data_IF_327772589779
#
_entry.id   IF_327772589779
#
_cell.length_a   1.000
_cell.length_b   1.000
_cell.length_c   1.000
_cell.angle_alpha   90.00
_cell.angle_beta   90.00
_cell.angle_gamma   90.00
#
_symmetry.space_group_name_H-M   'P 1'
#
loop_
_entity.id
_entity.type
_entity.pdbx_description
1 polymer ?
#
# COMPACT_ATOMS: atom_id res chain seq x y z
N UNK A 1 -18.50 -0.57 24.01
CA UNK A 1 -16.92 -0.62 23.83
C UNK A 1 -17.24 -2.41 23.81
N UNK A 2 -15.70 -2.73 23.09
CA UNK A 2 -15.79 -4.71 22.67
C UNK A 2 -15.46 -4.99 23.87
N UNK A 3 -16.05 -5.42 24.67
CA UNK A 3 -15.99 -6.69 25.94
C UNK A 3 -15.45 -8.15 25.47
N UNK A 4 -15.32 -8.16 24.71
CA UNK A 4 -14.77 -10.05 24.44
C UNK A 4 -13.62 -9.58 23.57
N UNK A 5 -12.54 -10.77 24.25
CA UNK A 5 -11.72 -10.77 23.78
C UNK A 5 -11.02 -11.77 22.45
N UNK A 6 -12.16 -11.91 21.82
CA UNK A 6 -12.20 -12.61 20.58
C UNK A 6 -12.31 -11.86 19.16
N UNK A 7 -11.86 -12.45 18.09
CA UNK A 7 -12.55 -12.01 16.64
C UNK A 7 -13.95 -11.79 16.33
N UNK A 8 -14.74 -11.41 15.44
CA UNK A 8 -15.63 -11.66 14.74
C UNK A 8 -15.33 -12.64 13.30
N UNK A 9 -15.93 -13.61 13.53
CA UNK A 9 -15.34 -14.76 12.04
C UNK A 9 -16.51 -14.79 11.70
N UNK A 10 -17.85 -14.71 11.80
CA UNK A 10 -18.97 -15.19 11.38
C UNK A 10 -19.79 -13.49 11.61
N UNK A 11 -20.32 -12.72 10.79
CA UNK A 11 -20.94 -11.73 10.82
C UNK A 11 -21.90 -11.45 10.38
N UNK A 12 -23.30 -11.04 10.67
CA UNK A 12 -23.98 -10.70 9.39
C UNK A 12 -24.21 -9.58 8.43
N UNK A 13 -23.23 -8.35 8.72
CA UNK A 13 -22.84 -7.13 7.54
C UNK A 13 -21.28 -7.38 8.08
N UNK A 14 -20.38 -7.84 6.96
CA UNK A 14 -19.43 -7.06 6.71
C UNK A 14 -19.20 -6.21 5.81
N UNK A 15 -18.19 -4.95 6.05
CA UNK A 15 -17.58 -3.80 4.94
C UNK A 15 -16.36 -3.87 4.63
N UNK A 16 -16.06 -4.16 3.21
CA UNK A 16 -14.64 -3.50 2.87
C UNK A 16 -14.67 -2.17 2.67
N UNK A 17 -13.67 -1.64 3.62
CA UNK A 17 -13.31 -0.10 2.92
C UNK A 17 -12.62 0.07 1.89
N UNK A 18 -11.77 -0.88 1.74
CA UNK A 18 -10.63 -0.65 1.03
C UNK A 18 -10.34 -1.88 0.11
N UNK A 19 -10.72 -1.30 -1.53
CA UNK A 19 -10.95 -2.45 -2.42
C UNK A 19 -9.59 -3.61 -2.38
N UNK A 20 -8.16 -2.77 -1.85
CA UNK A 20 -7.40 -3.82 -2.07
C UNK A 20 -6.86 -5.10 -0.77
N UNK A 21 -8.19 -5.03 -0.36
CA UNK A 21 -8.34 -6.16 0.81
C UNK A 21 -9.05 -7.28 -0.04
N UNK A 22 -9.37 -6.81 -1.40
CA UNK A 22 -10.33 -7.80 -2.36
C UNK A 22 -9.30 -8.40 -2.63
N UNK A 23 -8.28 -7.44 -3.35
CA UNK A 23 -7.13 -7.94 -4.71
C UNK A 23 -6.22 -8.67 -3.77
N UNK A 24 -5.96 -8.44 -2.65
CA UNK A 24 -5.26 -9.34 -1.69
C UNK A 24 -5.59 -10.95 -1.23
N UNK A 25 -6.66 -10.90 -1.76
CA UNK A 25 -7.53 -12.46 -1.23
C UNK A 25 -7.35 -12.38 0.31
N UNK A 26 -7.88 -11.37 1.01
CA UNK A 26 -8.37 -11.53 2.14
C UNK A 26 -9.17 -12.25 2.95
N UNK A 27 -9.67 -12.83 3.98
CA UNK A 27 -10.46 -14.01 4.17
C UNK A 27 -12.02 -13.16 4.66
N UNK A 28 -11.53 -11.87 4.05
CA UNK A 28 -12.97 -11.25 5.06
C UNK A 28 -14.27 -11.04 4.40
N UNK A 29 -14.24 -11.89 3.42
CA UNK A 29 -15.36 -12.44 2.89
C UNK A 29 -16.29 -13.72 3.20
N UNK A 30 -14.88 -14.72 3.99
CA UNK A 30 -15.63 -15.46 4.52
C UNK A 30 -16.03 -15.67 6.06
N UNK A 31 -16.05 -14.04 6.66
CA UNK A 31 -16.57 -13.91 7.60
C UNK A 31 -17.94 -13.14 7.76
N UNK A 32 -18.38 -13.46 6.88
CA UNK A 32 -19.81 -12.99 6.39
C UNK A 32 -20.40 -14.85 6.58
N UNK A 33 -21.82 -14.05 7.22
CA UNK A 33 -22.31 -15.64 7.91
C UNK A 33 -23.34 -15.48 6.27
N UNK A 34 -23.65 -17.22 6.32
CA UNK A 34 -24.77 -17.95 4.90
C UNK A 34 -25.99 -16.33 5.40
N UNK A 35 -26.50 -16.01 4.06
CA UNK A 35 -27.35 -15.55 4.09
C UNK A 35 -27.19 -13.75 4.30
N UNK A 36 -26.01 -13.30 4.98
CA UNK A 36 -25.28 -12.11 5.40
C UNK A 36 -25.11 -10.83 4.37
N UNK A 37 -24.95 -9.61 4.36
CA UNK A 37 -24.49 -8.91 3.59
C UNK A 37 -22.87 -8.56 3.87
N UNK A 38 -22.44 -8.30 2.95
CA UNK A 38 -21.03 -7.74 2.11
C UNK A 38 -20.95 -6.35 1.46
N UNK A 39 -20.46 -5.54 1.41
CA UNK A 39 -20.46 -3.89 0.98
C UNK A 39 -19.02 -3.82 1.23
N UNK A 40 -18.73 -3.51 -0.50
CA UNK A 40 -17.39 -3.16 -1.01
C UNK A 40 -17.08 -1.79 -1.21
N UNK A 41 -16.76 -1.09 -0.94
CA UNK A 41 -15.74 0.57 -0.76
C UNK A 41 -15.01 0.21 -2.24
N UNK A 42 -15.42 0.49 -3.15
CA UNK A 42 -14.72 0.50 -5.01
C UNK A 42 -15.33 1.28 -5.70
N UNK A 43 -13.86 1.76 -6.70
CA UNK A 43 -14.54 2.50 -8.01
C UNK A 43 -15.37 1.09 -8.84
N UNK A 44 -15.06 0.26 -8.78
CA UNK A 44 -15.67 -0.83 -9.75
C UNK A 44 -17.00 -0.81 -9.95
N UNK A 45 -16.87 -1.21 -11.15
CA UNK A 45 -18.43 -1.78 -11.27
C UNK A 45 -18.62 -3.23 -11.44
N UNK A 46 -20.24 -3.46 -11.09
CA UNK A 46 -20.18 -4.97 -10.93
C UNK A 46 -20.09 -6.25 -11.62
N UNK A 47 -19.75 -5.70 -13.03
CA UNK A 47 -18.90 -6.53 -14.52
C UNK A 47 -17.72 -6.54 -13.57
N UNK A 48 -16.40 -5.35 -13.43
CA UNK A 48 -15.33 -5.13 -13.39
C UNK A 48 -15.17 -5.43 -11.82
N UNK A 49 -15.66 -6.10 -11.27
CA UNK A 49 -15.55 -6.66 -10.15
C UNK A 49 -15.36 -8.33 -9.66
N UNK A 50 -15.93 -8.86 -11.01
CA UNK A 50 -15.45 -10.31 -11.34
C UNK A 50 -14.11 -10.61 -11.29
N UNK A 51 -13.48 -9.52 -11.97
CA UNK A 51 -12.02 -9.80 -11.96
C UNK A 51 -11.41 -9.37 -10.94
N UNK A 52 -11.95 -8.58 -10.12
CA UNK A 52 -11.09 -8.66 -8.73
C UNK A 52 -10.91 -9.52 -7.74
N UNK A 53 -12.61 -10.33 -7.79
CA UNK A 53 -12.46 -11.62 -6.97
C UNK A 53 -11.69 -13.13 -6.87
N UNK A 54 -11.20 -13.52 -5.97
CA UNK A 54 -10.74 -14.85 -6.01
C UNK A 54 -11.84 -15.45 -6.28
N UNK A 55 -11.52 -16.94 -7.01
CA UNK A 55 -12.02 -18.12 -7.21
C UNK A 55 -12.94 -18.53 -6.21
N UNK A 56 -12.07 -18.14 -4.86
CA UNK A 56 -12.30 -18.98 -3.37
C UNK A 56 -13.50 -18.02 -2.61
N UNK A 57 -13.20 -16.89 -2.76
CA UNK A 57 -14.61 -15.76 -2.97
C UNK A 57 -15.42 -15.63 -3.76
N UNK A 58 -15.34 -16.03 -5.07
CA UNK A 58 -16.83 -16.15 -5.69
C UNK A 58 -17.42 -17.37 -4.85
N UNK A 59 -16.89 -18.99 -5.24
CA UNK A 59 -17.53 -19.93 -4.20
C UNK A 59 -18.16 -19.24 -3.37
N UNK A 60 -17.37 -18.83 -2.31
CA UNK A 60 -18.08 -18.74 -0.54
C UNK A 60 -19.41 -17.83 -1.03
N UNK A 61 -19.51 -16.91 -1.85
CA UNK A 61 -20.41 -15.48 -2.12
C UNK A 61 -21.42 -16.46 -2.56
N UNK A 62 -21.58 -16.90 -3.94
CA UNK A 62 -22.51 -18.12 -4.30
C UNK A 62 -22.70 -19.18 -3.50
N UNK A 63 -22.45 -20.09 -2.77
CA UNK A 63 -22.58 -21.33 -2.31
C UNK A 63 -23.11 -20.55 -0.78
N UNK A 64 -23.26 -19.77 -0.41
CA UNK A 64 -23.83 -19.05 1.47
C UNK A 64 -24.48 -17.82 0.71
N UNK A 65 -25.13 -17.34 -0.35
CA UNK A 65 -26.10 -16.65 -0.72
C UNK A 65 -26.05 -14.98 -0.50
N UNK A 66 -24.64 -15.11 -0.31
CA UNK A 66 -24.33 -13.63 0.38
C UNK A 66 -25.40 -12.40 -0.39
N UNK A 67 -25.39 -11.58 0.11
CA UNK A 67 -25.84 -10.47 -0.69
C UNK A 67 -24.95 -8.84 -0.49
N UNK A 68 -24.29 -9.47 -2.23
CA UNK A 68 -23.20 -8.88 -2.41
C UNK A 68 -23.90 -6.90 -2.45
N UNK A 69 -23.01 -5.71 -2.71
CA UNK A 69 -23.34 -4.82 -2.48
C UNK A 69 -21.97 -3.62 -2.98
N UNK A 70 -21.98 -3.05 -3.83
CA UNK A 70 -20.89 -2.09 -4.39
C UNK A 70 -21.09 -0.56 -3.74
N UNK A 71 -20.26 0.48 -3.41
CA UNK A 71 -20.36 1.31 -2.94
C UNK A 71 -19.06 2.37 -3.53
N UNK A 72 -19.55 3.50 -4.41
CA UNK A 72 -18.24 4.26 -4.42
C UNK A 72 -18.27 5.73 -3.54
N UNK A 73 -18.14 5.41 -2.29
CA UNK A 73 -18.08 6.39 -1.28
C UNK A 73 -16.85 7.85 -1.61
N UNK A 74 -16.01 7.30 -2.12
CA UNK A 74 -14.65 7.84 -2.51
C UNK A 74 -15.34 9.73 -3.31
N UNK A 75 -15.73 9.11 -4.50
CA UNK A 75 -16.26 10.03 -5.74
C UNK A 75 -17.37 10.71 -4.97
N UNK A 76 -18.63 10.13 -4.14
CA UNK A 76 -19.13 10.65 -3.64
C UNK A 76 -19.08 11.77 -2.73
N UNK A 77 -17.93 11.23 -1.49
CA UNK A 77 -17.57 12.25 -0.91
C UNK A 77 -16.79 13.54 -1.25
N UNK A 78 -16.27 13.35 -2.76
CA UNK A 78 -15.28 14.52 -3.68
C UNK A 78 -17.13 15.45 -4.32
N UNK A 79 -17.59 14.65 -4.99
CA UNK A 79 -18.92 15.65 -4.91
C UNK A 79 -19.40 15.96 -4.34
N UNK A 80 -19.58 15.65 -3.09
CA UNK A 80 -20.47 16.95 -2.15
C UNK A 80 -19.73 17.55 -1.54
N UNK A 81 -18.29 17.45 -1.41
CA UNK A 81 -17.48 18.57 -1.32
C UNK A 81 -16.37 18.04 -0.20
N UNK A 82 -16.73 16.77 0.37
CA UNK A 82 -16.00 16.27 1.62
C UNK A 82 -14.15 16.08 1.50
N UNK A 83 -14.00 15.78 0.52
CA UNK A 83 -12.98 15.33 0.08
C UNK A 83 -12.61 13.82 0.24
N UNK A 84 -11.86 13.44 0.77
CA UNK A 84 -12.04 12.14 0.79
C UNK A 84 -12.16 11.59 1.90
N UNK A 85 -13.38 12.26 2.57
CA UNK A 85 -13.51 11.54 3.81
C UNK A 85 -15.27 10.63 3.94
N UNK A 86 -14.95 9.72 3.56
CA UNK A 86 -16.27 8.44 3.45
C UNK A 86 -16.88 8.04 4.61
N UNK A 87 -16.12 8.30 5.60
CA UNK A 87 -17.01 7.64 6.90
C UNK A 87 -18.27 8.06 7.31
N UNK A 88 -18.88 8.69 6.52
CA UNK A 88 -20.27 9.36 7.55
C UNK A 88 -20.94 8.68 6.27
N UNK A 89 -20.93 8.52 4.63
CA UNK A 89 -21.33 7.78 3.86
C UNK A 89 -21.82 6.09 4.01
N UNK A 90 -20.51 5.52 4.63
CA UNK A 90 -20.63 4.60 4.84
C UNK A 90 -21.08 3.76 6.28
N UNK A 91 -20.69 4.80 7.06
CA UNK A 91 -21.95 4.82 8.05
C UNK A 91 -23.23 4.38 7.96
N UNK A 92 -23.92 5.33 7.43
CA UNK A 92 -24.93 5.80 6.87
C UNK A 92 -25.57 3.98 5.87
N UNK A 93 -24.77 4.06 5.09
CA UNK A 93 -24.50 2.81 4.33
C UNK A 93 -24.91 1.23 5.17
N UNK A 94 -23.95 1.25 6.31
CA UNK A 94 -23.94 0.06 7.10
C UNK A 94 -25.29 0.79 7.78
N UNK A 95 -25.99 1.48 8.47
CA UNK A 95 -27.40 1.40 9.08
C UNK A 95 -28.47 0.57 8.02
N UNK A 96 -28.45 1.13 6.97
CA UNK A 96 -29.51 0.70 6.13
C UNK A 96 -29.30 -0.62 5.74
N UNK A 97 -27.95 -1.25 5.49
CA UNK A 97 -27.89 -2.89 5.02
C UNK A 97 -27.89 -3.82 5.97
N UNK A 98 -27.49 -3.46 7.28
CA UNK A 98 -27.28 -4.03 8.44
C UNK A 98 -28.59 -4.20 9.01
N UNK A 99 -29.22 -2.91 9.03
CA UNK A 99 -30.88 -3.16 9.33
C UNK A 99 -30.97 -3.46 10.95
N UNK A 100 -29.99 -2.98 11.89
CA UNK A 100 -29.86 -2.64 13.16
C UNK A 100 -31.04 -1.88 14.07
N UNK A 101 -31.91 -1.05 13.30
CA UNK A 101 -32.99 -0.33 13.70
C UNK A 101 -33.68 0.25 12.24
N UNK A 102 -34.78 0.69 12.38
CA UNK A 102 -35.24 1.33 11.80
C UNK A 102 -34.49 2.40 10.34
N UNK A 103 -34.16 2.57 9.19
CA UNK A 103 -33.63 2.99 8.42
C UNK A 103 -33.86 4.62 8.45
N UNK A 104 -35.23 4.90 8.68
CA UNK A 104 -35.47 6.62 8.99
C UNK A 104 -34.94 7.30 10.41
N UNK A 105 -35.07 6.35 11.27
CA UNK A 105 -34.47 6.26 13.04
C UNK A 105 -32.86 6.93 12.35
N UNK A 106 -32.62 5.41 11.81
CA UNK A 106 -31.28 5.79 11.89
C UNK A 106 -30.34 7.19 11.02
N UNK A 107 -31.12 7.08 9.90
CA UNK A 107 -30.87 8.95 9.12
C UNK A 107 -30.78 9.66 10.07
N UNK A 108 -32.14 9.62 10.65
CA UNK A 108 -32.56 10.75 11.87
C UNK A 108 -31.45 11.43 12.88
N UNK A 109 -31.49 10.01 13.67
CA UNK A 109 -30.24 10.45 14.37
C UNK A 109 -28.18 10.62 14.19
N UNK A 110 -28.07 10.27 12.64
CA UNK A 110 -27.21 10.60 12.26
C UNK A 110 -27.02 11.95 12.19
N UNK A 111 -28.26 12.61 11.58
CA UNK A 111 -28.24 13.98 11.15
C UNK A 111 -28.51 14.91 12.38
N UNK A 112 -28.87 14.17 13.16
CA UNK A 112 -28.69 14.90 14.78
C UNK A 112 -27.44 15.27 15.66
N UNK A 113 -27.09 13.85 14.94
CA UNK A 113 -25.33 13.72 15.89
C UNK A 113 -24.58 14.71 15.11
N UNK A 114 -24.44 14.93 13.70
CA UNK A 114 -23.43 15.89 12.70
C UNK A 114 -24.21 17.17 12.37
N UNK A 115 -25.66 17.44 13.05
CA UNK A 115 -25.76 18.73 13.49
C UNK A 115 -25.04 19.39 14.85
N UNK A 116 -25.30 18.23 15.74
CA UNK A 116 -24.45 18.70 16.62
C UNK A 116 -23.52 19.09 16.94
N UNK A 117 -22.18 18.22 16.20
CA UNK A 117 -21.07 17.78 16.20
C UNK A 117 -20.85 18.88 15.13
N UNK A 118 -20.93 19.29 14.08
CA UNK A 118 -20.80 20.30 13.70
C UNK A 118 -21.36 21.66 13.33
N UNK A 119 -22.25 22.07 14.29
CA UNK A 119 -22.96 23.34 14.27
C UNK A 119 -21.64 24.50 14.22
N UNK A 120 -20.94 24.64 15.50
CA UNK A 120 -19.84 25.33 15.90
C UNK A 120 -18.74 25.78 13.96
N UNK A 121 -19.26 24.95 13.32
CA UNK A 121 -18.06 24.89 11.58
C UNK A 121 -19.14 25.72 11.05
N UNK A 122 -20.29 26.03 11.02
CA UNK A 122 -21.09 26.47 10.09
C UNK A 122 -22.16 25.87 9.47
N UNK A 123 -22.81 26.44 8.79
CA UNK A 123 -24.25 25.91 8.59
C UNK A 123 -24.06 24.75 6.94
N UNK A 124 -23.06 25.59 6.22
CA UNK A 124 -22.66 24.58 5.04
C UNK A 124 -21.67 22.79 5.77
N UNK A 125 -21.02 23.37 6.67
CA UNK A 125 -20.64 22.20 6.71
C UNK A 125 -21.61 20.77 7.66
N UNK A 126 -22.70 21.08 7.90
CA UNK A 126 -24.00 20.60 8.81
C UNK A 126 -24.39 20.20 7.45
N UNK A 127 -24.98 21.06 6.38
CA UNK A 127 -25.04 20.26 5.14
C UNK A 127 -25.03 19.27 4.03
N UNK A 128 -23.21 19.69 4.50
CA UNK A 128 -22.86 18.91 3.79
C UNK A 128 -22.74 17.49 4.44
N UNK A 129 -22.53 17.38 5.63
CA UNK A 129 -22.85 16.05 6.06
C UNK A 129 -23.84 15.15 6.37
N UNK A 130 -25.11 16.30 6.16
CA UNK A 130 -26.30 15.81 6.02
C UNK A 130 -26.61 14.88 4.31
N UNK A 131 -25.81 15.58 2.99
CA UNK A 131 -26.33 15.10 2.14
C UNK A 131 -25.18 13.78 2.09
N UNK A 132 -24.22 13.84 2.70
CA UNK A 132 -23.45 12.21 3.11
C UNK A 132 -24.20 11.64 3.50
N UNK A 133 -25.00 11.75 4.49
CA UNK A 133 -25.98 10.36 5.48
C UNK A 133 -26.57 9.97 4.23
N UNK A 134 -27.79 11.31 3.54
CA UNK A 134 -28.43 10.42 2.29
C UNK A 134 -27.78 9.82 1.40
N UNK A 135 -27.01 10.23 0.77
CA UNK A 135 -25.83 9.71 -0.07
C UNK A 135 -25.69 8.32 0.20
N UNK A 136 -25.22 8.24 1.27
CA UNK A 136 -25.34 6.65 2.15
C UNK A 136 -25.88 5.64 1.88
N UNK A 137 -27.12 6.31 2.41
CA UNK A 137 -28.17 5.99 2.78
C UNK A 137 -28.85 4.96 1.18
N UNK A 138 -28.51 5.33 0.13
CA UNK A 138 -29.40 4.88 -1.16
C UNK A 138 -28.08 4.77 -2.84
N UNK A 139 -26.25 5.40 -2.49
CA UNK A 139 -25.94 5.14 -3.30
C UNK A 139 -25.42 4.18 -3.40
N UNK A 140 -25.24 2.82 -2.96
CA UNK A 140 -25.19 1.53 -2.76
C UNK A 140 -26.27 0.39 -4.27
N UNK A 141 -25.23 -0.35 -4.99
CA UNK A 141 -25.62 -1.02 -5.66
C UNK A 141 -25.58 -2.69 -5.45
N UNK A 142 -26.80 -3.05 -5.40
CA UNK A 142 -26.76 -4.67 -4.94
C UNK A 142 -26.26 -5.48 -6.38
N UNK A 143 -25.56 -6.29 -6.21
CA UNK A 143 -24.65 -7.35 -7.11
C UNK A 143 -25.39 -7.91 -7.25
N UNK A 144 -25.64 -8.58 -8.76
CA UNK A 144 -26.40 -10.07 -9.10
C UNK A 144 -25.13 -11.39 -8.76
N UNK A 145 -25.07 -12.19 -7.88
CA UNK A 145 -24.09 -13.41 -7.70
C UNK A 145 -24.70 -14.13 -9.26
N UNK A 146 -23.18 -14.36 -9.87
CA UNK A 146 -23.85 -15.55 -10.82
C UNK A 146 -23.89 -16.58 -10.48
N UNK A 147 -24.67 -17.60 -11.03
CA UNK A 147 -24.21 -19.17 -10.06
C UNK A 147 -23.31 -19.82 -10.72
N UNK A 148 -22.49 -18.97 -12.12
CA UNK A 148 -21.14 -19.55 -12.12
C UNK A 148 -20.21 -19.68 -11.17
N UNK A 149 -20.52 -18.83 -10.32
CA UNK A 149 -19.27 -18.36 -9.50
C UNK A 149 -19.31 -19.82 -8.61
N UNK A 150 -20.00 -20.62 -8.33
CA UNK A 150 -20.05 -21.91 -7.40
C UNK A 150 -18.83 -22.68 -7.71
N UNK A 151 -18.89 -22.96 -9.17
CA UNK A 151 -17.31 -23.72 -9.86
C UNK A 151 -16.31 -22.70 -10.82
N UNK A 152 -16.09 -21.51 -9.69
CA UNK A 152 -14.73 -20.88 -9.96
C UNK A 152 -13.97 -21.32 -9.72
N UNK A 153 -12.95 -22.08 -10.76
CA UNK A 153 -11.29 -22.24 -10.60
C UNK A 153 -10.76 -21.39 -10.74
N UNK A 154 -9.68 -21.43 -9.53
CA UNK A 154 -8.62 -20.37 -9.37
C UNK A 154 -7.50 -20.67 -10.67
N UNK A 155 -7.20 -19.41 -10.84
CA UNK A 155 -6.05 -19.55 -12.20
C UNK A 155 -4.43 -20.22 -11.51
N UNK A 156 -4.03 -20.53 -11.89
CA UNK A 156 -2.31 -21.16 -11.04
C UNK A 156 -1.87 -20.31 -10.77
N UNK A 157 -0.87 -19.97 -10.00
CA UNK A 157 -0.54 -18.88 -8.94
C UNK A 157 1.08 -18.92 -9.70
N UNK A 158 1.11 -18.20 -10.87
CA UNK A 158 2.56 -18.08 -10.97
C UNK A 158 3.27 -16.87 -9.66
N UNK A 159 3.63 -17.37 -8.91
CA UNK A 159 4.31 -16.36 -7.76
C UNK A 159 6.17 -16.54 -8.24
N UNK A 160 6.84 -15.73 -9.78
CA UNK A 160 7.86 -15.81 -9.80
C UNK A 160 8.23 -14.36 -8.57
N UNK A 161 8.59 -14.43 -7.74
CA UNK A 161 8.83 -13.32 -6.82
C UNK A 161 10.77 -13.30 -6.95
N UNK A 162 11.21 -12.74 -7.78
CA UNK A 162 12.58 -11.96 -7.75
C UNK A 162 13.07 -11.33 -5.98
N UNK A 163 13.83 -11.70 -6.17
CA UNK A 163 14.38 -11.06 -5.00
C UNK A 163 15.74 -12.24 -4.37
N UNK A 164 15.81 -11.99 -3.41
CA UNK A 164 17.47 -12.91 -2.33
C UNK A 164 16.49 -14.10 -2.53
N UNK A 165 17.15 -15.36 -1.79
CA UNK A 165 16.75 -16.62 -1.57
C UNK A 165 16.06 -16.58 -0.45
N UNK A 166 16.92 -16.03 1.12
CA UNK A 166 16.22 -16.05 2.10
C UNK A 166 15.17 -14.82 2.41
N UNK A 167 15.25 -13.82 1.76
CA UNK A 167 13.84 -13.09 1.82
C UNK A 167 12.44 -13.71 0.56
N UNK A 168 13.00 -14.08 -0.48
CA UNK A 168 11.87 -14.99 -1.21
C UNK A 168 11.16 -15.96 -0.79
N UNK A 169 12.05 -17.24 0.28
CA UNK A 169 11.83 -18.22 1.42
C UNK A 169 10.59 -17.50 2.37
N UNK A 170 11.10 -16.59 3.04
CA UNK A 170 10.37 -15.67 4.27
C UNK A 170 8.86 -15.27 3.83
N UNK A 171 8.72 -14.96 2.80
CA UNK A 171 8.00 -14.36 2.09
C UNK A 171 7.30 -15.10 1.54
N UNK A 172 7.13 -16.24 0.65
CA UNK A 172 6.54 -17.29 0.59
C UNK A 172 5.87 -17.85 1.28
N UNK A 173 6.65 -18.21 2.27
CA UNK A 173 6.54 -19.70 3.63
C UNK A 173 5.61 -18.80 4.62
N UNK A 174 6.08 -17.78 4.72
CA UNK A 174 5.22 -16.82 6.29
C UNK A 174 3.88 -15.93 5.90
N UNK A 175 5.15 -14.57 5.33
CA UNK A 175 4.83 -13.70 4.93
C UNK A 175 3.08 -13.74 4.39
N UNK A 176 3.05 -14.40 3.03
CA UNK A 176 1.80 -14.50 1.95
C UNK A 176 0.61 -15.24 3.10
N UNK A 177 1.21 -16.22 3.35
CA UNK A 177 -0.20 -16.64 4.29
C UNK A 177 -0.27 -15.97 5.62
N UNK A 178 0.26 -15.48 5.80
CA UNK A 178 0.21 -14.56 7.18
C UNK A 178 -0.80 -13.27 6.91
N UNK A 179 -0.39 -12.74 5.53
CA UNK A 179 -0.85 -11.73 5.06
C UNK A 179 -2.45 -11.91 4.65
N UNK A 180 -2.29 -13.00 4.36
CA UNK A 180 -3.80 -13.76 3.88
C UNK A 180 -4.59 -13.80 4.77
N UNK A 181 -4.19 -13.39 6.06
CA UNK A 181 -4.81 -14.04 7.68
C UNK A 181 -4.63 -15.69 7.66
N UNK A 182 -3.94 -16.14 6.98
CA UNK A 182 -4.04 -18.05 6.89
C UNK A 182 -2.94 -18.94 7.71
N UNK A 183 -2.41 -17.54 9.11
CA UNK A 183 -1.10 -17.59 9.79
C UNK A 183 -1.31 -19.19 10.75
N UNK A 184 -2.62 -19.50 10.92
CA UNK A 184 -3.07 -20.70 11.80
C UNK A 184 -2.68 -21.91 11.57
N UNK A 185 -2.90 -22.00 10.11
CA UNK A 185 -2.14 -23.22 8.94
C UNK A 185 -1.26 -23.39 8.92
N UNK A 186 0.14 -22.51 9.54
CA UNK A 186 1.36 -22.57 9.62
C UNK A 186 1.60 -23.90 10.39
N UNK A 187 2.63 -24.47 10.40
CA UNK A 187 3.47 -25.58 11.48
C UNK A 187 4.79 -24.43 12.37
N UNK A 188 4.61 -24.95 13.49
CA UNK A 188 5.53 -24.44 14.21
C UNK A 188 7.09 -24.31 13.36
N UNK A 189 7.06 -25.31 12.61
CA UNK A 189 8.62 -25.95 11.59
C UNK A 189 8.84 -25.26 10.94
N UNK A 190 7.70 -23.76 10.50
CA UNK A 190 7.79 -22.66 9.24
C UNK A 190 8.25 -21.74 9.92
N UNK A 191 8.73 -21.49 10.97
CA UNK A 191 9.98 -20.70 11.79
C UNK A 191 10.99 -21.13 12.39
N UNK A 192 11.88 -22.43 11.55
CA UNK A 192 12.66 -22.87 11.70
C UNK A 192 13.97 -21.86 10.69
N UNK A 193 14.53 -21.30 12.20
CA UNK A 193 15.96 -20.70 11.21
C UNK A 193 15.44 -18.91 11.94
N UNK A 194 14.45 -18.75 12.87
CA UNK A 194 14.16 -17.43 12.73
C UNK A 194 13.32 -17.46 14.43
N UNK A 195 13.82 -18.39 14.93
CA UNK A 195 13.74 -18.44 16.59
C UNK A 195 14.57 -17.71 17.77
N UNK A 196 15.44 -17.16 17.16
CA UNK A 196 16.50 -15.99 17.68
C UNK A 196 15.86 -14.85 17.10
N UNK A 197 14.75 -14.32 16.35
CA UNK A 197 13.96 -13.05 16.04
C UNK A 197 14.42 -12.53 15.00
N UNK A 198 15.83 -13.09 14.39
CA UNK A 198 16.53 -12.48 13.35
C UNK A 198 15.55 -13.09 11.97
N UNK A 199 15.16 -11.93 11.05
CA UNK A 199 14.30 -12.45 10.24
C UNK A 199 15.11 -11.21 8.84
N UNK A 200 15.41 -12.01 7.45
CA UNK A 200 16.09 -11.06 6.57
C UNK A 200 15.03 -10.07 6.29
N UNK A 201 16.02 -8.82 5.96
CA UNK A 201 15.98 -7.85 5.50
C UNK A 201 15.22 -7.18 4.47
N UNK A 202 14.57 -6.15 4.03
CA UNK A 202 14.06 -5.88 3.14
C UNK A 202 12.70 -6.31 2.51
N UNK A 203 11.80 -7.36 3.28
CA UNK A 203 10.32 -7.91 3.36
C UNK A 203 9.56 -7.10 2.98
N UNK A 204 9.50 -6.30 3.27
CA UNK A 204 8.33 -5.07 2.95
C UNK A 204 8.44 -4.66 1.58
N UNK A 205 9.52 -5.12 0.78
CA UNK A 205 8.64 -4.42 -0.39
C UNK A 205 7.99 -5.52 -1.07
N UNK A 206 7.57 -6.57 -0.89
CA UNK A 206 6.93 -7.91 -1.28
C UNK A 206 5.92 -7.69 -0.62
N UNK A 207 5.72 -6.31 0.30
CA UNK A 207 3.94 -6.25 0.86
C UNK A 207 2.87 -5.25 -0.50
N UNK A 208 2.94 -4.42 -0.98
CA UNK A 208 2.43 -4.10 -2.41
C UNK A 208 1.12 -3.91 -1.62
N UNK A 209 1.52 -2.80 -0.87
CA UNK A 209 -0.25 -2.83 -0.12
C UNK A 209 -1.22 -2.05 -1.16
N UNK A 210 -0.93 -1.19 -1.99
CA UNK A 210 -1.74 -0.66 -3.01
C UNK A 210 -2.93 0.24 -2.49
N UNK A 211 -2.58 1.18 -1.17
CA UNK A 211 -3.68 1.74 -0.39
C UNK A 211 -3.87 2.91 -1.17
N UNK A 212 -2.70 3.69 -1.74
CA UNK A 212 -3.00 5.49 -2.38
C UNK A 212 -3.99 5.30 -3.30
N UNK A 213 -4.88 6.19 -3.19
CA UNK A 213 -5.89 6.40 -4.52
C UNK A 213 -5.50 6.79 -5.69
N UNK A 214 -4.37 7.98 -5.20
CA UNK A 214 -3.43 8.54 -6.80
C UNK A 214 -2.18 8.09 -6.05
N UNK A 215 -1.45 8.20 -7.39
CA UNK A 215 0.08 8.41 -6.99
C UNK A 215 0.53 9.26 -8.54
N UNK A 216 1.88 9.63 -8.42
CA UNK A 216 2.38 10.10 -9.55
C UNK A 216 2.73 9.99 -10.37
N UNK A 217 2.20 10.09 -11.61
CA UNK A 217 2.50 10.17 -13.56
C UNK A 217 4.32 11.52 -13.30
N UNK A 218 4.94 10.54 -14.13
CA UNK A 218 5.74 11.14 -14.43
C UNK A 218 6.20 11.75 -16.31
N UNK A 219 5.86 12.69 -16.37
CA UNK A 219 6.19 13.47 -17.43
C UNK A 219 7.58 13.38 -17.78
N UNK A 220 8.46 13.16 -19.02
CA UNK A 220 9.80 13.15 -19.08
C UNK A 220 10.55 14.55 -19.31
N UNK A 221 9.44 15.14 -20.59
CA UNK A 221 9.70 16.51 -21.27
C UNK A 221 9.75 17.84 -20.07
N UNK A 222 9.22 17.77 -19.34
CA UNK A 222 9.40 18.88 -18.71
C UNK A 222 10.52 18.97 -17.18
N UNK A 223 10.82 17.49 -17.36
CA UNK A 223 11.48 16.84 -16.29
C UNK A 223 13.10 17.82 -16.40
N UNK A 224 13.41 18.40 -15.23
CA UNK A 224 15.06 18.94 -14.69
C UNK A 224 15.93 17.73 -14.01
N UNK A 225 14.94 16.62 -13.84
CA UNK A 225 16.20 15.87 -13.02
C UNK A 225 17.02 15.78 -12.07
N UNK A 226 15.83 16.69 -11.14
CA UNK A 226 16.74 17.44 -10.36
C UNK A 226 16.71 16.37 -8.76
N UNK A 227 16.07 15.15 -8.83
CA UNK A 227 15.76 14.21 -8.02
C UNK A 227 15.42 14.59 -6.61
N UNK A 228 15.00 16.24 -6.64
CA UNK A 228 13.71 16.37 -5.35
C UNK A 228 12.81 15.91 -5.00
N UNK A 229 11.82 15.22 -6.07
CA UNK A 229 10.81 14.23 -5.82
C UNK A 229 11.30 12.99 -4.93
N UNK A 230 12.27 12.61 -5.21
CA UNK A 230 12.79 11.45 -4.73
C UNK A 230 13.26 11.67 -3.23
N UNK A 231 13.95 12.86 -3.33
CA UNK A 231 14.53 13.41 -2.01
C UNK A 231 13.62 13.72 -0.41
N UNK A 232 12.48 13.90 -1.58
CA UNK A 232 11.39 14.07 -0.46
C UNK A 232 10.78 12.55 -0.05
N UNK A 233 10.69 12.07 -0.81
CA UNK A 233 9.44 10.51 -0.42
C UNK A 233 9.88 10.14 0.49
N UNK A 234 9.40 9.91 1.34
CA UNK A 234 9.17 9.55 3.27
C UNK A 234 9.27 7.39 2.94
N UNK A 235 8.53 6.77 1.73
CA UNK A 235 8.60 6.06 1.34
C UNK A 235 9.05 4.72 0.30
N UNK A 236 10.29 5.57 -0.31
CA UNK A 236 11.07 5.63 -1.22
C UNK A 236 10.62 4.89 -2.22
N UNK A 237 9.22 5.24 -3.27
CA UNK A 237 8.55 5.27 -3.89
C UNK A 237 8.56 4.94 -5.42
N UNK A 238 9.27 6.64 -5.52
CA UNK A 238 10.15 7.43 -6.72
C UNK A 238 11.39 7.41 -6.29
N UNK A 239 12.13 6.80 -7.43
CA UNK A 239 13.61 6.65 -7.44
C UNK A 239 13.88 6.68 -9.02
N UNK A 240 14.90 7.88 -9.14
CA UNK A 240 15.48 8.16 -10.85
C UNK A 240 16.65 6.68 -10.36
N UNK A 241 17.05 5.92 -11.90
CA UNK A 241 17.67 5.29 -12.63
C UNK A 241 18.63 5.98 -13.71
N UNK A 242 20.08 5.48 -13.91
CA UNK A 242 20.42 5.64 -15.61
C UNK A 242 20.23 4.26 -15.92
N UNK A 243 20.04 4.08 -17.13
CA UNK A 243 20.31 3.12 -17.61
C UNK A 243 21.18 2.94 -18.92
N UNK A 244 21.87 2.08 -19.29
CA UNK A 244 22.78 1.82 -20.26
C UNK A 244 21.78 1.39 -21.16
N UNK A 245 22.09 1.88 -22.95
CA UNK A 245 21.37 0.80 -23.90
C UNK A 245 20.64 -0.31 -24.14
N UNK A 246 22.22 -1.15 -23.27
CA UNK A 246 21.42 -2.77 -22.70
C UNK A 246 20.47 -2.95 -21.82
N UNK A 247 20.74 -2.10 -21.21
CA UNK A 247 19.57 -2.05 -19.88
C UNK A 247 17.91 -1.33 -20.59
N UNK A 248 17.83 -0.62 -20.91
CA UNK A 248 16.88 -0.50 -21.85
C UNK A 248 16.55 -0.93 -23.05
N UNK A 249 17.12 -1.86 -23.45
CA UNK A 249 16.55 -3.01 -24.87
C UNK A 249 15.76 -4.07 -24.07
N UNK A 250 15.99 -4.12 -22.38
CA UNK A 250 15.50 -5.16 -21.51
C UNK A 250 14.36 -4.75 -21.20
N UNK A 251 14.44 -2.87 -20.47
CA UNK A 251 13.20 -2.43 -20.05
C UNK A 251 11.87 -2.63 -20.38
N UNK A 252 10.99 -2.82 -19.46
CA UNK A 252 9.11 -2.37 -20.17
C UNK A 252 8.82 -1.84 -20.96
N UNK A 253 8.38 -2.00 -22.65
CA UNK A 253 8.10 -1.23 -23.62
C UNK A 253 7.59 -0.26 -23.30
N UNK A 254 6.62 0.02 -22.09
CA UNK A 254 6.02 1.24 -21.79
C UNK A 254 7.08 2.44 -21.00
N UNK A 255 8.36 2.25 -20.66
CA UNK A 255 9.45 2.96 -19.45
C UNK A 255 9.48 4.08 -20.53
N UNK A 256 9.25 5.05 -19.96
CA UNK A 256 9.09 6.65 -19.88
C UNK A 256 10.49 6.69 -19.87
N UNK A 257 11.47 6.95 -20.93
CA UNK A 257 13.04 8.01 -20.37
C UNK A 257 13.35 9.03 -21.28
N UNK A 258 14.25 9.64 -21.16
CA UNK A 258 14.81 10.98 -21.46
C UNK A 258 16.65 10.82 -21.19
N UNK A 259 17.36 11.29 -22.19
CA UNK A 259 18.84 11.51 -21.85
C UNK A 259 19.31 11.86 -21.02
N UNK A 260 20.32 11.54 -20.11
CA UNK A 260 21.04 12.11 -18.58
C UNK A 260 20.89 13.51 -19.24
N UNK A 261 21.02 14.19 -18.35
CA UNK A 261 21.37 15.42 -18.25
C UNK A 261 22.69 15.58 -16.95
N UNK A 262 23.93 16.03 -17.75
CA UNK A 262 25.37 16.50 -17.24
C UNK A 262 26.65 15.77 -18.60
N UNK A 263 27.43 15.81 -18.17
CA UNK A 263 28.72 15.51 -18.43
C UNK A 263 28.89 14.07 -18.02
N UNK A 264 28.57 13.52 -16.95
CA UNK A 264 28.66 12.03 -16.36
C UNK A 264 27.44 10.92 -17.37
N UNK A 265 27.26 9.71 -17.15
CA UNK A 265 26.48 9.54 -17.59
C UNK A 265 25.60 10.06 -18.94
N UNK A 266 26.15 10.68 -20.03
CA UNK A 266 25.56 11.30 -20.79
C UNK A 266 25.30 10.23 -22.38
N UNK A 267 25.67 9.18 -22.31
CA UNK A 267 25.56 7.74 -22.82
C UNK A 267 24.26 6.84 -22.24
N UNK A 268 23.94 7.65 -21.19
CA UNK A 268 23.02 6.77 -20.22
C UNK A 268 21.06 7.53 -20.84
N UNK A 269 20.24 6.53 -20.82
CA UNK A 269 18.74 7.31 -20.45
C UNK A 269 18.52 7.22 -18.67
N UNK A 270 18.02 8.46 -18.33
CA UNK A 270 17.34 8.76 -17.30
C UNK A 270 15.72 8.32 -17.41
N UNK A 271 15.95 7.55 -16.14
CA UNK A 271 14.31 6.73 -16.12
C UNK A 271 13.91 7.66 -14.55
N UNK A 272 12.53 8.14 -14.54
CA UNK A 272 12.26 8.21 -13.17
C UNK A 272 11.09 7.14 -12.49
N UNK A 273 11.09 6.18 -12.02
CA UNK A 273 10.83 5.08 -11.90
C UNK A 273 9.51 5.01 -10.40
N UNK A 274 8.40 5.04 -10.47
CA UNK A 274 7.48 4.90 -9.17
C UNK A 274 6.63 3.56 -9.28
N UNK A 275 6.60 3.46 -7.88
CA UNK A 275 6.01 1.82 -7.67
C UNK A 275 4.26 2.38 -6.75
N UNK A 276 3.31 2.01 -7.62
CA UNK A 276 2.18 2.48 -7.40
C UNK A 276 1.77 1.85 -6.03
N UNK A 277 1.89 0.26 -6.17
CA UNK A 277 1.67 -0.20 -5.01
C UNK A 277 2.29 -0.07 -3.75
N UNK A 278 3.55 0.63 -3.62
CA UNK A 278 4.32 1.02 -2.44
C UNK A 278 4.10 2.18 -2.28
N UNK A 279 3.67 3.24 -3.09
CA UNK A 279 3.15 4.52 -3.20
C UNK A 279 1.96 4.86 -2.05
N UNK A 280 1.91 5.75 -1.11
CA UNK A 280 1.03 6.56 -0.01
C UNK A 280 0.21 7.23 -0.43
N UNK A 281 0.65 8.09 -1.61
CA UNK A 281 -0.46 8.83 -2.29
C UNK A 281 -0.27 10.64 -1.52
N UNK A 282 0.82 10.47 -0.86
CA UNK A 282 0.86 11.55 -0.07
C UNK A 282 0.93 13.18 -0.60
N UNK A 283 1.16 12.92 -2.25
CA UNK A 283 1.55 14.04 -3.38
C UNK A 283 2.82 15.00 -2.58
N UNK A 284 4.06 14.66 -1.81
CA UNK A 284 4.63 15.40 -1.59
C UNK A 284 5.58 15.41 -2.74
N UNK A 285 5.56 14.53 -3.59
CA UNK A 285 6.86 14.30 -4.65
C UNK A 285 6.16 15.47 -6.02
N UNK A 286 4.72 15.88 -5.90
CA UNK A 286 4.41 16.70 -6.85
C UNK A 286 4.35 17.99 -6.62
N UNK A 287 4.28 18.72 -4.86
CA UNK A 287 4.25 19.94 -4.37
C UNK A 287 5.66 20.48 -4.54
N UNK A 288 6.83 19.52 -4.76
CA UNK A 288 8.49 19.59 -4.24
C UNK A 288 8.68 19.95 -5.92
N UNK A 289 7.96 19.07 -7.10
CA UNK A 289 8.67 19.63 -8.34
C UNK A 289 8.26 21.04 -8.83
N UNK A 290 9.33 21.55 -9.09
CA UNK A 290 10.09 22.97 -9.88
C UNK A 290 9.14 23.06 -11.30
N UNK A 291 8.96 22.05 -11.88
CA UNK A 291 9.08 21.93 -12.82
C UNK A 291 6.97 21.63 -13.28
N UNK A 292 6.72 21.28 -12.45
CA UNK A 292 5.55 20.46 -12.43
C UNK A 292 5.49 19.37 -13.27
N UNK A 293 6.56 18.72 -13.25
CA UNK A 293 6.87 17.82 -14.21
C UNK A 293 6.19 16.44 -13.59
N UNK A 294 5.61 16.37 -12.54
CA UNK A 294 4.27 14.99 -12.21
C UNK A 294 3.07 15.38 -11.78
N UNK A 295 2.14 15.04 -11.99
CA UNK A 295 1.16 14.91 -11.54
C UNK A 295 0.56 13.93 -10.99
N UNK A 296 -0.97 14.11 -9.94
CA UNK A 296 -1.56 12.59 -9.30
C UNK A 296 -2.89 12.39 -10.02
N UNK A 297 -2.56 11.00 -10.46
CA UNK A 297 -3.23 10.33 -11.29
C UNK A 297 -3.68 9.20 -10.77
N UNK A 298 -5.31 8.56 -10.78
CA UNK A 298 -6.02 7.65 -10.38
C UNK A 298 -4.67 6.18 -10.41
N UNK A 299 -4.60 5.63 -9.60
CA UNK A 299 -4.12 4.32 -9.35
C UNK A 299 -4.10 3.32 -10.38
N UNK A 300 -5.21 2.76 -10.57
CA UNK A 300 -5.74 2.19 -12.07
C UNK A 300 -5.18 2.70 -12.86
N UNK A 301 -5.00 3.63 -13.53
CA UNK A 301 -4.50 4.14 -14.51
C UNK A 301 -2.80 4.43 -14.73
N UNK A 302 -2.59 3.55 -13.61
CA UNK A 302 -0.44 3.71 -13.28
C UNK A 302 0.06 2.76 -12.69
N UNK A 303 -0.80 1.61 -12.84
CA UNK A 303 -0.20 0.45 -12.59
C UNK A 303 0.96 -0.29 -13.66
N UNK A 304 1.06 0.24 -14.84
CA UNK A 304 1.97 -0.28 -15.26
C UNK A 304 2.89 0.07 -15.38
N UNK A 305 3.31 1.18 -14.48
CA UNK A 305 4.19 1.96 -14.37
C UNK A 305 5.59 0.84 -12.68
N UNK A 306 4.30 -0.12 -12.63
CA UNK A 306 5.05 -1.24 -11.38
C UNK A 306 6.24 -2.04 -11.63
N UNK A 307 5.63 -2.90 -13.03
CA UNK A 307 6.61 -3.81 -13.65
C UNK A 307 8.18 -2.65 -14.03
N UNK A 308 7.74 -1.45 -14.59
CA UNK A 308 9.09 -0.17 -14.98
C UNK A 308 9.77 -0.35 -13.65
N UNK A 309 9.50 0.33 -12.17
CA UNK A 309 10.04 0.48 -11.18
C UNK A 309 10.87 -1.11 -10.44
N UNK A 310 9.97 -2.41 -10.35
CA UNK A 310 10.69 -3.47 -10.24
C UNK A 310 11.63 -4.19 -11.21
N UNK A 311 11.16 -3.84 -12.66
CA UNK A 311 12.46 -3.87 -13.67
C UNK A 311 13.70 -3.17 -13.04
N UNK A 312 13.65 -1.91 -12.71
CA UNK A 312 14.78 -0.95 -12.23
C UNK A 312 15.37 -1.29 -10.80
N UNK A 313 14.63 -1.69 -9.98
CA UNK A 313 15.32 -1.99 -9.15
C UNK A 313 16.03 -3.29 -8.91
N UNK A 314 15.40 -4.27 -9.73
CA UNK A 314 15.77 -5.26 -9.42
C UNK A 314 16.93 -5.97 -10.42
N UNK A 315 16.89 -5.42 -11.82
CA UNK A 315 17.72 -5.62 -12.74
C UNK A 315 18.70 -4.78 -13.40
N UNK A 316 18.53 -2.94 -13.52
CA UNK A 316 19.18 -2.23 -13.56
C UNK A 316 20.66 -1.90 -12.26
N UNK A 317 21.57 -1.94 -12.85
CA UNK A 317 23.13 -1.92 -12.53
C UNK A 317 22.92 -0.67 -11.02
N UNK A 318 23.90 -0.87 -10.31
CA UNK A 318 24.10 1.05 -9.54
C UNK A 318 25.39 1.54 -10.64
N UNK A 319 25.36 2.85 -10.44
CA UNK A 319 25.78 3.58 -11.06
C UNK A 319 27.20 4.66 -10.07
N UNK A 320 27.69 4.13 -9.69
CA UNK A 320 28.40 5.05 -8.78
C UNK A 320 29.15 6.14 -8.95
N UNK A 321 29.53 6.40 -10.55
CA UNK A 321 29.77 7.64 -11.05
C UNK A 321 28.57 8.80 -11.05
N UNK A 322 27.19 8.62 -11.31
CA UNK A 322 26.27 9.22 -10.80
C UNK A 322 26.04 9.32 -9.27
N UNK A 323 26.66 8.94 -8.21
CA UNK A 323 26.42 8.69 -6.87
C UNK A 323 27.27 9.98 -6.58
N UNK A 324 26.57 10.60 -5.02
CA UNK A 324 27.16 11.66 -4.37
C UNK A 324 26.53 11.95 -2.82
N UNK A 325 26.94 13.48 -2.36
CA UNK A 325 26.02 13.87 -1.64
C UNK A 325 25.25 15.23 -1.60
N UNK A 326 25.48 15.55 -2.90
CA UNK A 326 24.27 16.35 -3.24
C UNK A 326 22.66 16.05 -3.45
N UNK A 327 21.88 16.98 -3.18
CA UNK A 327 20.72 16.18 -3.46
C UNK A 327 20.30 15.58 -4.55
N UNK A 328 20.56 15.56 -6.14
CA UNK A 328 20.40 14.69 -6.97
C UNK A 328 21.30 13.72 -6.57
N UNK A 329 22.66 13.92 -6.47
CA UNK A 329 23.44 12.78 -6.63
C UNK A 329 23.30 11.40 -5.63
N UNK A 330 22.63 12.10 -4.54
CA UNK A 330 22.79 11.29 -2.93
C UNK A 330 20.96 10.44 -3.75
N UNK A 331 20.42 10.47 -4.72
CA UNK A 331 18.94 9.72 -5.07
C UNK A 331 19.31 8.78 -5.91
N UNK A 332 20.64 8.99 -6.64
CA UNK A 332 20.87 7.23 -6.95
C UNK A 332 21.41 6.29 -6.19
N UNK A 333 21.60 6.51 -5.30
CA UNK A 333 21.99 5.44 -4.33
C UNK A 333 20.79 4.84 -4.16
N UNK A 334 20.90 3.35 -3.65
CA UNK A 334 19.91 2.84 -2.65
C UNK A 334 19.63 2.80 -1.69
N UNK A 335 18.08 3.52 -1.61
CA UNK A 335 17.65 3.52 -0.23
C UNK A 335 17.63 2.89 0.86
N UNK A 336 18.45 2.20 1.93
CA UNK A 336 18.03 0.98 2.60
C UNK A 336 17.03 1.15 3.72
N UNK A 337 16.05 2.07 4.03
CA UNK A 337 14.68 1.88 3.93
C UNK A 337 14.17 2.66 3.52
N UNK A 338 13.15 1.25 3.07
CA UNK A 338 12.24 1.51 2.00
C UNK A 338 10.65 0.99 2.22
N UNK A 339 9.63 1.48 1.57
CA UNK A 339 8.08 0.95 1.31
C UNK A 339 7.87 0.88 3.38
N UNK A 340 8.15 1.79 4.02
CA UNK A 340 7.68 1.27 5.33
C UNK A 340 6.38 1.44 5.52
N UNK A 341 6.01 0.83 6.77
CA UNK A 341 4.33 1.37 6.96
C UNK A 341 3.85 2.65 7.89
N UNK A 342 4.79 3.54 7.92
CA UNK A 342 4.57 5.08 8.35
C UNK A 342 3.58 5.98 7.36
N UNK A 343 3.21 6.87 7.86
CA UNK A 343 1.91 7.66 8.04
C UNK A 343 2.42 7.94 6.22
N UNK A 344 1.52 8.50 5.45
CA UNK A 344 1.32 8.95 4.32
C UNK A 344 2.22 10.59 4.25
N UNK A 345 3.28 11.29 3.60
CA UNK A 345 4.26 12.02 4.19
C UNK A 345 4.48 12.41 5.25
N UNK A 346 4.97 10.62 5.74
CA UNK A 346 6.14 11.21 7.23
C UNK A 346 7.02 12.00 7.34
N UNK A 347 7.64 13.06 7.61
CA UNK A 347 8.47 13.62 7.91
C UNK A 347 9.94 12.77 8.40
N UNK A 348 9.69 11.90 8.97
CA UNK A 348 10.77 11.12 9.94
C UNK A 348 11.29 10.49 8.86
N UNK A 349 10.67 9.60 8.03
CA UNK A 349 10.93 8.25 7.45
C UNK A 349 11.84 9.29 6.23
N UNK A 350 11.37 9.98 5.79
CA UNK A 350 12.11 10.99 4.99
C UNK A 350 13.82 11.07 5.29
N UNK A 351 13.78 11.34 6.56
CA UNK A 351 15.42 11.49 7.10
C UNK A 351 16.21 10.65 7.09
N UNK A 352 15.39 9.42 7.80
CA UNK A 352 15.61 8.21 8.15
C UNK A 352 16.57 7.20 6.49
N UNK A 353 15.25 7.63 5.34
CA UNK A 353 15.63 7.03 4.36
C UNK A 353 16.85 7.54 3.97
N UNK A 354 17.15 8.88 4.01
CA UNK A 354 18.04 9.47 2.80
C UNK A 354 19.60 9.18 3.80
N UNK A 355 19.86 9.17 5.37
CA UNK A 355 20.65 8.98 6.19
C UNK A 355 21.30 6.99 5.98
N UNK A 356 20.18 6.53 5.71
CA UNK A 356 20.40 4.67 5.56
C UNK A 356 20.94 5.20 3.83
N UNK A 357 20.91 6.06 2.86
CA UNK A 357 21.34 6.03 1.81
C UNK A 357 22.74 6.33 1.63
N UNK A 358 23.07 7.27 2.80
CA UNK A 358 24.13 7.89 2.87
C UNK A 358 25.32 6.96 3.54
N UNK A 359 25.11 6.43 4.22
CA UNK A 359 25.73 5.52 5.59
C UNK A 359 25.05 3.98 6.16
N UNK A 360 23.92 3.91 5.72
CA UNK A 360 23.24 2.53 5.64
C UNK A 360 24.13 0.88 6.27
N UNK A 361 24.96 1.22 5.18
CA UNK A 361 25.88 -0.18 4.74
C UNK A 361 26.93 -0.52 6.43
N UNK A 362 26.49 0.74 6.87
CA UNK A 362 27.27 0.70 8.33
C UNK A 362 26.96 1.30 9.72
N UNK A 363 25.63 1.15 9.49
CA UNK A 363 24.41 1.60 10.38
C UNK A 363 24.69 0.61 11.45
N UNK A 364 24.53 1.55 12.84
CA UNK A 364 24.39 0.88 14.37
C UNK A 364 22.67 1.55 14.54
N UNK A 365 21.56 1.30 14.51
CA UNK A 365 20.46 2.18 14.96
C UNK A 365 20.16 1.43 16.70
N UNK A 366 20.47 2.33 17.37
CA UNK A 366 19.85 2.36 18.75
C UNK A 366 18.46 3.36 19.06
N UNK A 367 17.37 2.49 18.83
CA UNK A 367 16.21 3.07 18.88
C UNK A 367 15.22 3.12 19.96
N UNK A 368 14.18 3.94 20.03
CA UNK A 368 13.43 4.30 21.51
C UNK A 368 11.98 3.83 21.14
N UNK A 369 11.15 3.74 22.06
CA UNK A 369 10.00 3.62 21.72
C UNK A 369 9.44 4.80 21.57
N UNK A 370 9.01 4.77 19.74
CA UNK A 370 8.04 6.17 19.19
C UNK A 370 7.65 5.45 18.08
N UNK A 371 7.38 6.59 17.20
CA UNK A 371 6.84 6.16 15.53
C UNK A 371 8.21 4.95 15.16
N UNK A 372 9.47 5.38 15.31
CA UNK A 372 9.78 4.54 14.82
C UNK A 372 10.29 3.28 15.01
N UNK A 373 9.70 2.68 16.33
CA UNK A 373 9.71 1.44 16.78
C UNK A 373 8.28 0.94 16.05
N UNK A 374 7.57 1.81 15.54
CA UNK A 374 6.33 1.12 14.98
C UNK A 374 6.29 0.67 12.82
N UNK A 375 7.38 1.77 12.72
CA UNK A 375 7.40 1.50 11.41
C UNK A 375 8.47 0.79 10.91
N UNK A 376 9.45 0.72 12.12
CA UNK A 376 11.01 -0.05 12.19
C UNK A 376 10.91 -1.30 12.30
N UNK A 377 10.43 -1.86 13.14
CA UNK A 377 9.88 -2.82 14.20
C UNK A 377 9.87 -4.42 13.84
N UNK A 378 8.70 -3.77 12.69
CA UNK A 378 8.11 -5.59 12.25
C UNK A 378 9.23 -5.81 11.47
N UNK A 379 9.56 -7.45 12.11
CA UNK A 379 10.17 -8.36 12.01
C UNK A 379 10.28 -8.85 10.79
N UNK A 380 9.15 -9.57 10.71
CA UNK A 380 8.51 -10.10 8.85
C UNK A 380 8.18 -9.09 8.16
N UNK A 381 8.31 -7.99 8.13
CA UNK A 381 7.97 -7.17 7.06
C UNK A 381 8.90 -5.98 7.06
N UNK A 382 10.38 -6.39 7.35
CA UNK A 382 11.07 -5.16 7.93
C UNK A 382 11.09 -4.49 6.49
N UNK A 383 11.36 -2.80 7.14
CA UNK A 383 11.61 -1.80 5.90
C UNK A 383 12.93 -1.54 5.83
N UNK A 384 14.18 -1.89 6.71
CA UNK A 384 15.40 -1.89 6.31
C UNK A 384 15.49 -3.25 5.31
N UNK A 385 16.71 -2.40 4.67
CA UNK A 385 16.76 -3.48 3.37
C UNK A 385 18.50 -3.41 3.42
N UNK A 386 19.17 -4.20 2.58
CA UNK A 386 20.61 -4.88 2.80
C UNK A 386 20.88 -3.35 0.61
N UNK A 387 22.02 -3.56 0.22
CA UNK A 387 23.11 -3.26 -0.77
C UNK A 387 23.44 -4.44 -1.50
N UNK A 388 23.81 -4.43 -2.74
CA UNK A 388 24.06 -5.76 -3.13
C UNK A 388 25.27 -6.08 -2.68
N UNK A 389 25.71 -5.92 -1.95
CA UNK A 389 27.11 -6.76 -1.55
C UNK A 389 26.28 -7.22 0.25
N UNK A 390 25.17 -7.28 0.33
CA UNK A 390 24.75 -7.50 1.51
C UNK A 390 24.45 -7.25 2.57
N UNK A 391 25.10 -5.79 3.02
CA UNK A 391 25.53 -4.89 3.93
C UNK A 391 24.59 -3.92 4.34
N UNK A 392 23.64 -3.58 5.12
CA UNK A 392 22.74 -3.06 5.57
C UNK A 392 22.58 -2.51 7.39
N UNK A 393 21.69 -1.20 7.53
CA UNK A 393 21.28 -1.00 9.05
C UNK A 393 21.64 -1.96 9.64
N UNK A 394 21.92 -2.40 11.52
CA UNK A 394 21.64 -3.11 12.17
C UNK A 394 20.77 -1.94 13.23
N UNK A 395 19.31 -2.95 13.35
CA UNK A 395 18.64 -2.09 14.26
C UNK A 395 18.05 -2.98 15.56
N UNK A 396 18.19 -2.34 16.41
CA UNK A 396 17.58 -2.63 17.81
C UNK A 396 16.70 -1.39 18.40
N UNK A 397 15.84 -1.98 19.14
CA UNK A 397 15.02 -1.22 20.47
C UNK A 397 15.36 -1.10 21.74
N UNK A 398 15.61 -0.02 22.67
CA UNK A 398 16.49 0.22 23.62
C UNK A 398 15.94 -0.43 24.73
N UNK A 399 14.06 -0.39 25.18
CA UNK A 399 13.41 -0.45 25.96
C UNK A 399 12.85 -1.83 25.88
N UNK A 400 13.42 -2.66 26.63
CA UNK A 400 12.51 -3.79 27.03
C UNK A 400 12.47 -5.58 26.18
N UNK A 401 12.38 -5.04 24.66
CA UNK A 401 12.61 -6.13 23.74
C UNK A 401 13.32 -7.00 24.02
N UNK A 402 13.88 -7.89 24.76
CA UNK A 402 15.05 -8.48 24.77
C UNK A 402 14.60 -9.95 23.17
N UNK A 403 15.19 -9.46 22.35
CA UNK A 403 15.18 -10.15 21.18
C UNK A 403 15.06 -9.55 20.06
N UNK A 404 14.57 -8.40 19.26
CA UNK A 404 14.32 -7.91 18.09
C UNK A 404 15.81 -7.59 17.44
N UNK A 405 16.71 -8.47 17.32
CA UNK A 405 18.04 -8.09 16.84
C UNK A 405 17.60 -8.18 15.48
N UNK A 406 17.52 -7.05 14.47
CA UNK A 406 16.85 -7.02 13.19
C UNK A 406 18.34 -6.57 12.08
N UNK A 407 18.38 -7.66 11.48
CA UNK A 407 19.72 -7.75 10.25
C UNK A 407 21.04 -8.64 10.88
N UNK A 408 21.50 -8.98 10.61
CA UNK A 408 23.07 -9.34 10.91
C UNK A 408 23.98 -8.34 9.84
N UNK A 409 24.58 -7.37 10.10
CA UNK A 409 25.51 -6.96 9.41
C UNK A 409 26.37 -8.14 9.39
N UNK A 410 25.97 -8.88 8.70
CA UNK A 410 27.51 -10.15 7.82
C UNK A 410 28.93 -8.97 7.42
N UNK A 411 29.60 -9.61 8.26
CA UNK A 411 30.80 -9.32 7.90
C UNK A 411 31.75 -8.10 8.80
N UNK A 412 32.09 -8.40 9.85
CA UNK A 412 33.28 -7.62 10.42
C UNK A 412 34.20 -8.87 10.77
#
# INVERSE_FOLDING_TARGET
PIRSPYYVNKADFVACHNPSYITKDFPIVRDVKPGGALLINCQWTPEELEEHLSAAAKRYIAENDIKLYLINAIDLAIEIGMGKRTNTILQSAFFTLAKVMPQEEAIQYMKDAATKSYAKKGADIVDMNHKAIDAGATAFVQVDVPEAWKTAEAAPKTSDIDGRPETVALVTNVMEPVARMDGDSLPVSAFVGYEDGQFPLGASAYEKRGVAVSVPEWNPDTCIQCNQCSFVCPHATIRPFALTDAEMAQAPAQTKHVPVKGKVGADMQYVLAVSPLDCMGCGLCVIQCPTDSLTMMPIADELDEQPVFDYCVNKVAAKPELEGTSVKASQFKKPLLEFSGSCAGCAQTSYARLVTQLFGDRMYIANATGCSSIWGGPAATSPYTVNADGHGPAWSNSRGQRGARHGHASGL
#
